data_IF_667511708262
#
_entry.id   IF_667511708262
#
_cell.length_a   1.000
_cell.length_b   1.000
_cell.length_c   1.000
_cell.angle_alpha   90.00
_cell.angle_beta   90.00
_cell.angle_gamma   90.00
#
_symmetry.space_group_name_H-M   'P 1'
#
loop_
_entity.id
_entity.type
_entity.pdbx_description
1 polymer ?
#
# COMPACT_ATOMS: atom_id res chain seq x y z
N UNK A 1 0.02 -3.44 6.86
CA UNK A 1 -0.26 -2.33 6.88
C UNK A 1 -0.53 -1.86 5.07
N UNK A 2 -1.12 -0.26 4.93
CA UNK A 2 -1.18 0.04 3.71
C UNK A 2 0.26 1.22 3.07
N UNK A 3 0.90 1.12 1.77
CA UNK A 3 2.05 1.44 1.57
C UNK A 3 1.88 3.02 1.83
N UNK A 4 0.69 3.95 1.04
CA UNK A 4 0.38 4.97 1.14
C UNK A 4 0.18 5.61 2.39
N UNK A 5 -0.07 4.86 3.58
CA UNK A 5 -0.29 4.91 4.97
C UNK A 5 0.77 5.39 5.73
N UNK A 6 1.42 4.01 5.61
CA UNK A 6 3.02 4.90 6.58
C UNK A 6 4.49 5.26 5.73
N UNK A 7 3.79 5.47 4.59
CA UNK A 7 5.11 6.50 3.84
C UNK A 7 4.30 8.16 3.46
N UNK A 8 2.87 8.24 3.83
CA UNK A 8 2.41 9.55 4.14
C UNK A 8 2.43 10.17 2.81
N UNK A 9 2.71 11.63 2.83
CA UNK A 9 2.38 12.38 1.58
C UNK A 9 3.48 12.16 0.46
N UNK A 10 4.55 11.28 0.99
CA UNK A 10 5.74 11.37 -0.01
C UNK A 10 6.06 12.67 -0.52
N UNK A 11 6.80 13.91 0.94
CA UNK A 11 6.81 14.94 0.57
C UNK A 11 8.35 15.49 -0.67
N UNK A 12 9.58 14.24 -0.63
CA UNK A 12 10.57 14.02 -0.81
C UNK A 12 10.25 13.56 -2.18
N UNK A 13 9.54 12.65 -3.04
CA UNK A 13 9.09 12.48 -4.25
C UNK A 13 8.69 13.39 -4.99
N UNK A 14 9.28 14.01 -5.81
CA UNK A 14 9.43 15.35 -6.57
C UNK A 14 8.44 14.85 -8.04
N UNK A 15 7.32 15.07 -8.32
CA UNK A 15 6.03 14.60 -9.19
C UNK A 15 5.68 15.84 -10.47
N UNK A 16 5.45 15.27 -11.86
CA UNK A 16 5.27 16.09 -12.62
C UNK A 16 3.91 15.71 -12.90
N UNK A 17 2.66 16.37 -13.40
CA UNK A 17 1.79 16.05 -13.95
C UNK A 17 2.22 15.75 -15.76
N UNK A 18 1.65 14.73 -16.06
CA UNK A 18 1.04 14.16 -17.51
C UNK A 18 -0.48 14.58 -18.12
N UNK A 19 -1.22 13.92 -19.04
CA UNK A 19 -2.23 14.59 -19.34
C UNK A 19 -3.31 13.71 -18.43
N UNK A 20 -2.97 12.35 -18.29
CA UNK A 20 -3.91 11.31 -17.60
C UNK A 20 -3.34 11.16 -16.29
N UNK A 21 -2.27 11.60 -15.86
CA UNK A 21 -1.44 10.55 -14.43
C UNK A 21 -0.55 11.71 -14.06
N UNK A 22 0.11 11.42 -12.73
CA UNK A 22 1.34 11.73 -12.35
C UNK A 22 2.63 10.82 -11.80
N UNK A 23 3.25 11.56 -12.53
CA UNK A 23 4.54 10.63 -12.70
C UNK A 23 5.89 10.88 -11.86
N UNK A 24 6.76 10.31 -10.76
CA UNK A 24 7.34 10.36 -10.15
C UNK A 24 8.76 11.38 -11.27
N UNK A 25 9.48 12.28 -11.03
CA UNK A 25 10.25 13.16 -11.53
C UNK A 25 11.71 11.61 -11.88
N UNK A 26 12.23 11.28 -10.55
CA UNK A 26 12.97 10.28 -10.28
C UNK A 26 12.91 9.08 -11.29
N UNK A 27 14.16 8.51 -12.22
CA UNK A 27 13.76 8.13 -13.20
C UNK A 27 14.05 6.30 -12.47
N UNK A 28 14.24 6.07 -10.98
CA UNK A 28 14.43 5.05 -10.38
C UNK A 28 13.21 4.40 -9.84
N UNK A 29 12.78 5.63 -8.97
CA UNK A 29 11.33 5.72 -8.49
C UNK A 29 10.15 5.19 -9.28
N UNK A 30 10.18 5.73 -10.70
CA UNK A 30 9.30 5.46 -11.55
C UNK A 30 9.83 4.21 -11.99
N UNK A 31 10.56 3.71 -12.64
CA UNK A 31 10.88 2.20 -12.76
C UNK A 31 10.52 1.13 -11.78
N UNK A 32 10.42 1.33 -10.50
CA UNK A 32 10.83 0.59 -9.36
C UNK A 32 9.68 0.83 -8.25
N UNK A 33 9.28 1.52 -8.10
CA UNK A 33 8.25 2.24 -6.91
C UNK A 33 8.99 2.62 -6.07
N UNK A 34 8.28 3.20 -4.44
CA UNK A 34 9.16 3.23 -3.34
C UNK A 34 9.65 2.08 -2.81
N UNK A 35 10.83 2.03 -2.40
CA UNK A 35 11.19 0.65 -1.42
C UNK A 35 11.15 0.88 0.10
N UNK A 36 11.34 0.15 1.23
CA UNK A 36 10.94 0.24 2.35
C UNK A 36 12.32 1.14 2.94
N UNK A 37 13.35 1.79 2.01
CA UNK A 37 14.41 2.31 2.73
C UNK A 37 13.43 4.20 2.34
N UNK A 38 12.26 4.45 2.29
CA UNK A 38 11.89 5.19 2.17
C UNK A 38 11.47 5.64 3.79
N UNK A 39 11.68 7.22 3.73
CA UNK A 39 11.57 7.59 5.30
C UNK A 39 9.94 7.31 5.67
N UNK A 40 9.30 6.72 6.86
CA UNK A 40 8.21 7.09 7.61
C UNK A 40 7.37 8.25 7.81
N UNK A 41 6.39 8.53 7.32
CA UNK A 41 5.56 9.84 7.72
C UNK A 41 4.04 9.19 7.42
N UNK A 42 3.46 9.10 8.67
CA UNK A 42 2.74 8.61 9.16
C UNK A 42 1.54 9.99 9.17
N UNK A 43 0.81 9.52 7.98
CA UNK A 43 -0.42 11.08 8.00
C UNK A 43 -2.01 10.15 8.17
N UNK A 44 -2.84 11.35 9.06
CA UNK A 44 -4.29 10.57 9.03
C UNK A 44 -4.36 9.73 10.20
N UNK A 45 -5.29 9.71 11.02
CA UNK A 45 -5.36 8.81 12.30
C UNK A 45 -5.15 7.41 11.88
N UNK A 46 -5.98 7.05 10.61
CA UNK A 46 -5.88 5.67 10.19
C UNK A 46 -4.06 5.17 9.91
N UNK A 47 -3.46 5.95 9.43
CA UNK A 47 -1.84 6.24 8.73
C UNK A 47 -1.06 5.84 10.14
N UNK A 48 -1.61 6.91 10.97
CA UNK A 48 -0.78 6.71 12.65
C UNK A 48 -1.23 5.35 13.54
N UNK A 49 -2.49 4.46 13.22
CA UNK A 49 -2.94 3.68 14.07
C UNK A 49 -2.29 2.28 13.23
N UNK A 50 -2.12 2.15 11.97
CA UNK A 50 -1.18 1.76 11.25
C UNK A 50 0.85 1.55 11.23
N UNK A 51 0.54 2.92 11.31
CA UNK A 51 2.48 3.14 11.47
C UNK A 51 2.83 2.68 13.12
N UNK A 52 2.05 3.03 13.73
CA UNK A 52 2.82 2.54 15.16
C UNK A 52 2.33 1.24 15.48
N UNK A 53 1.39 0.17 14.90
CA UNK A 53 1.64 -0.99 14.97
C UNK A 53 2.42 -2.10 13.69
N UNK A 54 2.76 -1.33 12.76
CA UNK A 54 4.18 -1.68 11.90
C UNK A 54 5.35 -1.53 12.95
N UNK A 55 5.36 -0.18 13.63
CA UNK A 55 6.92 -0.16 14.27
C UNK A 55 6.81 -1.10 15.33
N UNK A 56 5.78 -1.46 16.31
CA UNK A 56 5.98 -2.23 17.56
C UNK A 56 5.48 -3.81 16.93
N UNK A 57 5.24 -4.50 16.05
CA UNK A 57 5.50 -5.77 15.18
C UNK A 57 6.81 -5.81 15.49
N UNK A 58 7.53 -4.36 14.28
CA UNK A 58 9.15 -4.93 14.18
C UNK A 58 9.93 -4.80 15.24
N UNK A 59 9.44 -4.34 16.07
CA UNK A 59 10.70 -4.06 17.48
C UNK A 59 10.40 -5.43 18.50
N UNK A 60 8.74 -6.20 18.52
CA UNK A 60 8.86 -7.00 18.94
C UNK A 60 9.61 -8.76 18.51
N UNK A 61 9.62 -7.98 17.00
CA UNK A 61 11.01 -8.91 16.79
C UNK A 61 12.53 -9.12 17.23
N UNK A 62 12.72 -7.50 17.32
CA UNK A 62 13.97 -7.29 17.99
C UNK A 62 14.08 -7.52 19.73
N UNK A 63 13.27 -7.03 19.77
CA UNK A 63 13.21 -6.74 21.54
C UNK A 63 13.01 -8.37 22.20
N UNK A 64 12.03 -9.29 21.47
CA UNK A 64 11.57 -10.48 22.31
C UNK A 64 12.18 -11.65 21.41
N UNK A 65 12.63 -11.37 20.82
CA UNK A 65 13.83 -12.83 18.99
C UNK A 65 11.86 -13.46 18.75
N UNK A 66 10.24 -12.60 18.62
CA UNK A 66 9.46 -12.90 17.47
C UNK A 66 9.52 -12.86 16.63
N UNK A 67 8.88 -14.36 16.08
CA UNK A 67 9.18 -14.03 14.37
C UNK A 67 8.43 -13.45 13.74
N UNK A 68 7.99 -12.51 13.58
CA UNK A 68 7.07 -11.34 13.12
C UNK A 68 7.81 -10.72 11.76
N UNK A 69 6.57 -10.44 10.76
CA UNK A 69 7.63 -9.39 9.45
C UNK A 69 6.42 -8.67 9.49
N UNK A 70 6.59 -7.67 8.88
CA UNK A 70 5.33 -6.34 8.32
C UNK A 70 4.87 -6.48 6.99
N UNK A 71 4.03 -6.34 6.08
CA UNK A 71 3.75 -6.28 4.68
C UNK A 71 3.14 -4.93 5.02
N UNK A 72 3.18 -4.57 3.90
CA UNK A 72 3.16 -2.58 3.62
C UNK A 72 2.16 -3.19 2.90
N UNK A 73 1.08 -3.39 2.48
CA UNK A 73 0.28 -3.99 0.82
C UNK A 73 0.08 -2.60 0.57
N UNK A 74 -0.05 -2.58 -0.91
CA UNK A 74 -0.66 -0.82 -1.73
C UNK A 74 -2.23 -1.21 -1.70
N UNK A 75 -2.76 -1.21 -3.13
CA UNK A 75 -4.11 -1.33 -3.17
C UNK A 75 -4.73 -3.13 -3.81
N UNK A 76 -4.90 -3.79 -2.76
CA UNK A 76 -4.98 -5.41 -2.90
C UNK A 76 -6.81 -4.77 -3.67
N UNK A 77 -6.88 -5.85 -4.83
CA UNK A 77 -8.13 -6.39 -5.38
C UNK A 77 -8.17 -7.33 -5.93
N UNK A 78 -9.64 -7.97 -5.86
CA UNK A 78 -10.00 -9.17 -6.53
C UNK A 78 -11.70 -9.84 -5.96
N UNK A 79 -11.89 -10.75 -6.58
CA UNK A 79 -12.76 -11.94 -5.90
C UNK A 79 -13.20 -11.69 -4.47
N UNK A 80 -14.20 -11.63 -4.11
CA UNK A 80 -14.89 -11.56 -2.63
C UNK A 80 -14.81 -9.76 -1.75
N UNK A 81 -13.90 -9.27 -2.62
CA UNK A 81 -14.06 -7.78 -1.65
C UNK A 81 -15.21 -7.28 -2.03
N UNK A 82 -15.88 -6.20 -1.03
CA UNK A 82 -16.94 -5.74 -1.21
C UNK A 82 -16.76 -3.94 -1.28
N UNK A 83 -16.44 -3.56 -2.16
CA UNK A 83 -15.89 -2.18 -2.28
C UNK A 83 -16.93 -1.07 -2.38
N UNK A 84 -16.39 -0.17 -1.39
CA UNK A 84 -17.24 1.13 -1.14
C UNK A 84 -16.58 2.25 -1.64
N UNK A 85 -16.99 3.34 -1.56
CA UNK A 85 -16.66 4.73 -2.01
C UNK A 85 -15.36 5.07 -1.00
N UNK A 86 -15.59 4.63 0.23
CA UNK A 86 -14.12 4.63 1.28
C UNK A 86 -13.16 3.87 1.10
N UNK A 87 -13.07 2.64 0.41
CA UNK A 87 -12.60 1.26 0.93
C UNK A 87 -12.66 0.43 -0.73
N UNK A 88 -11.48 0.50 -1.01
CA UNK A 88 -11.40 -0.64 -2.25
C UNK A 88 -12.05 -0.10 -3.32
N UNK A 89 -11.25 0.93 -4.20
CA UNK A 89 -11.70 1.87 -4.92
C UNK A 89 -11.76 1.08 -6.42
N UNK A 90 -10.70 -0.04 -6.87
CA UNK A 90 -10.76 -1.08 -7.90
C UNK A 90 -12.37 -1.56 -7.95
N UNK A 91 -12.93 -2.09 -6.88
CA UNK A 91 -13.73 -3.23 -6.33
C UNK A 91 -15.46 -2.10 -6.89
N UNK A 92 -15.08 -1.04 -6.10
CA UNK A 92 -16.15 0.30 -6.23
C UNK A 92 -16.26 0.44 -7.44
N UNK A 93 -15.26 0.71 -8.46
CA UNK A 93 -15.38 1.26 -9.42
C UNK A 93 -16.24 0.19 -10.31
N UNK A 94 -15.91 -0.63 -10.33
CA UNK A 94 -16.51 -1.59 -10.88
C UNK A 94 -18.02 -1.96 -10.59
N UNK A 95 -18.19 -2.15 -9.56
CA UNK A 95 -19.42 -2.37 -9.03
C UNK A 95 -20.44 -1.10 -9.53
N UNK A 96 -19.89 0.45 -9.06
CA UNK A 96 -20.47 1.66 -9.60
C UNK A 96 -20.98 1.40 -11.41
N UNK A 97 -20.18 0.89 -12.13
CA UNK A 97 -20.04 0.81 -13.57
C UNK A 97 -21.08 -0.41 -13.79
N UNK A 98 -20.77 -1.44 -13.42
CA UNK A 98 -22.25 -2.35 -13.53
C UNK A 98 -23.20 -2.19 -13.29
N UNK A 99 -23.87 -1.54 -11.77
CA UNK A 99 -24.81 -0.78 -11.58
C UNK A 99 -25.59 0.34 -12.49
N UNK A 100 -24.39 0.64 -13.40
CA UNK A 100 -24.98 2.48 -13.86
C UNK A 100 -24.89 3.47 -13.34
N UNK A 101 -24.25 3.18 -12.16
CA UNK A 101 -23.68 4.44 -11.15
C UNK A 101 -22.96 5.30 -11.78
N UNK A 102 -22.89 6.77 -11.48
CA UNK A 102 -21.87 7.52 -11.81
C UNK A 102 -20.57 7.16 -10.83
N UNK A 103 -19.60 7.58 -11.26
CA UNK A 103 -18.15 7.25 -10.83
C UNK A 103 -17.63 8.89 -10.34
N UNK A 104 -17.44 8.82 -9.13
CA UNK A 104 -16.76 10.15 -8.44
C UNK A 104 -15.55 10.04 -8.34
N UNK A 105 -14.48 11.18 -9.00
CA UNK A 105 -13.21 11.11 -8.66
C UNK A 105 -12.94 11.99 -7.64
N UNK A 106 -12.47 12.02 -6.60
CA UNK A 106 -12.05 13.11 -5.92
C UNK A 106 -9.90 13.08 -5.90
N UNK A 107 -10.55 14.60 -6.17
CA UNK A 107 -9.09 15.37 -6.65
C UNK A 107 -9.14 15.34 -8.69
N UNK A 108 -7.75 15.49 -9.47
CA UNK A 108 -7.79 15.55 -10.70
C UNK A 108 -7.46 14.44 -11.73
N UNK A 109 -7.83 13.24 -10.81
CA UNK A 109 -8.44 12.03 -11.53
C UNK A 109 -6.80 11.47 -11.91
N UNK A 110 -5.60 12.27 -11.68
CA UNK A 110 -4.07 11.82 -11.72
C UNK A 110 -3.22 11.14 -11.33
N UNK A 111 -4.37 10.64 -10.08
CA UNK A 111 -3.55 10.00 -9.03
C UNK A 111 -2.82 8.41 -9.15
N UNK A 112 -1.68 8.07 -9.00
CA UNK A 112 -1.39 6.88 -9.28
C UNK A 112 -1.32 5.86 -8.74
N UNK A 113 -1.43 4.10 -8.49
CA UNK A 113 -1.46 3.45 -7.35
C UNK A 113 -1.59 2.23 -8.14
N UNK A 114 -0.23 1.50 -7.97
CA UNK A 114 -0.14 0.02 -8.27
C UNK A 114 -0.86 -0.80 -7.31
N UNK A 115 -1.66 -1.43 -8.11
CA UNK A 115 -2.70 -2.63 -7.87
C UNK A 115 -2.34 -4.12 -7.90
N UNK A 116 -2.76 -5.13 -6.82
CA UNK A 116 -2.26 -5.88 -6.80
C UNK A 116 -3.52 -6.94 -6.75
N UNK A 117 -3.61 -7.86 -7.56
CA UNK A 117 -4.46 -8.77 -7.08
C UNK A 117 -4.39 -10.20 -6.40
N UNK A 118 -5.49 -10.23 -5.29
CA UNK A 118 -5.35 -10.69 -4.33
C UNK A 118 -4.69 -12.31 -4.03
N UNK A 119 -4.87 -12.96 -5.29
CA UNK A 119 -3.98 -14.43 -5.31
C UNK A 119 -2.55 -14.32 -5.48
N UNK A 120 -1.98 -13.19 -6.03
CA UNK A 120 -0.79 -12.74 -5.51
C UNK A 120 -0.45 -12.18 -4.10
N UNK A 121 -1.21 -11.60 -3.51
CA UNK A 121 -1.36 -11.18 -2.31
C UNK A 121 -1.34 -12.04 -1.65
N UNK A 122 -1.95 -13.24 -1.42
CA UNK A 122 -2.08 -14.58 -1.07
C UNK A 122 -0.58 -15.36 -1.06
N UNK A 123 -0.40 -15.51 -2.20
CA UNK A 123 0.87 -16.07 -2.61
C UNK A 123 2.54 -15.43 -1.40
N UNK A 124 2.21 -13.79 -1.62
CA UNK A 124 3.51 -13.25 -0.58
C UNK A 124 3.28 -13.89 0.97
N UNK A 125 1.71 -13.44 1.50
CA UNK A 125 1.46 -13.94 2.67
C UNK A 125 2.25 -15.42 3.21
N UNK A 126 1.60 -16.56 1.99
CA UNK A 126 2.04 -17.64 2.15
C UNK A 126 3.51 -17.85 2.30
N UNK A 127 4.43 -16.88 1.41
CA UNK A 127 5.74 -17.06 1.02
C UNK A 127 6.74 -16.36 2.53
N UNK A 128 5.95 -15.49 2.90
CA UNK A 128 6.25 -14.63 3.98
C UNK A 128 6.26 -15.70 5.32
N UNK A 129 5.15 -16.59 5.77
CA UNK A 129 4.58 -17.50 6.75
C UNK A 129 5.62 -18.66 6.53
N UNK A 130 6.42 -18.85 5.60
CA UNK A 130 6.76 -20.22 5.08
C UNK A 130 8.42 -19.99 5.22
N UNK A 131 8.95 -18.67 5.21
CA UNK A 131 10.24 -18.49 5.66
C UNK A 131 10.63 -17.31 6.52
N UNK A 132 9.25 -17.16 7.97
CA UNK A 132 9.59 -16.37 8.60
C UNK A 132 10.52 -16.18 9.53
N UNK A 133 11.08 -17.19 9.89
CA UNK A 133 12.53 -17.13 10.34
C UNK A 133 13.61 -16.52 9.76
N UNK A 134 13.93 -16.55 8.14
CA UNK A 134 14.97 -15.73 7.58
C UNK A 134 14.46 -14.50 7.22
N UNK A 135 13.18 -14.16 7.41
CA UNK A 135 12.42 -12.54 7.02
C UNK A 135 12.03 -11.68 8.17
N UNK A 136 12.20 -12.48 9.91
CA UNK A 136 12.27 -11.47 10.81
C UNK A 136 12.83 -10.50 11.21
N UNK A 137 11.77 -9.50 11.75
CA UNK A 137 12.06 -8.31 12.05
C UNK A 137 11.65 -7.39 10.97
N UNK A 138 11.90 -7.57 9.93
CA UNK A 138 11.59 -7.03 8.73
C UNK A 138 10.46 -6.79 7.88
N UNK A 139 10.24 -5.09 7.29
CA UNK A 139 9.25 -4.88 6.44
C UNK A 139 9.05 -5.31 5.02
N UNK A 140 8.38 -5.27 4.24
CA UNK A 140 7.91 -5.09 2.76
C UNK A 140 6.85 -4.81 2.26
N UNK A 141 7.26 -3.77 0.84
CA UNK A 141 6.45 -3.20 0.33
C UNK A 141 5.30 -4.92 -0.38
#
# INVERSE_FOLDING_TARGET
ASTNKVYGGLPDVAVREEDDRCVPCDAGIRANGIDETCGLDFCTPYGCSKGAADQYVLDYAKSYDLPTAVLRMSCIYGPRQFGTEDQGWVAHFLLSALSGRPITIYGNGKQVRDILHVSDAVAAYRGALARIEDIRGKAFN
#
